data_IF_017264326323
#
_entry.id   IF_017264326323
#
_cell.length_a   1.000
_cell.length_b   1.000
_cell.length_c   1.000
_cell.angle_alpha   90.00
_cell.angle_beta   90.00
_cell.angle_gamma   90.00
#
_symmetry.space_group_name_H-M   'P 1'
#
loop_
_entity.id
_entity.type
_entity.pdbx_description
1 polymer ?
#
# COMPACT_ATOMS: atom_id res chain seq x y z
N UNK A 1 -0.89 14.73 10.09
CA UNK A 1 0.60 14.52 10.76
C UNK A 1 1.65 13.95 10.08
N UNK A 2 0.82 12.78 10.20
CA UNK A 2 2.29 11.45 9.28
C UNK A 2 1.91 11.01 7.76
N UNK A 3 0.63 11.23 7.42
CA UNK A 3 0.32 11.73 6.15
C UNK A 3 0.22 12.61 5.42
N UNK A 4 0.49 13.83 6.11
CA UNK A 4 0.66 15.43 5.59
C UNK A 4 1.77 15.75 5.55
N UNK A 5 2.70 14.82 4.60
CA UNK A 5 3.75 15.22 3.69
C UNK A 5 3.68 16.57 3.13
N UNK A 6 4.73 17.48 4.31
CA UNK A 6 4.49 18.78 4.30
C UNK A 6 5.65 18.83 2.60
N UNK A 7 4.83 19.47 1.27
CA UNK A 7 5.16 19.07 -0.05
C UNK A 7 6.31 20.08 0.13
N UNK A 8 6.50 20.76 0.79
CA UNK A 8 8.14 21.67 1.31
C UNK A 8 9.63 20.29 0.71
N UNK A 9 9.49 19.49 2.21
CA UNK A 9 10.10 18.29 2.00
C UNK A 9 10.58 17.36 0.92
N UNK A 10 9.14 17.52 0.46
CA UNK A 10 9.54 16.37 -0.82
C UNK A 10 9.82 17.62 -2.24
N UNK A 11 9.59 18.74 -1.91
CA UNK A 11 10.30 19.66 -3.27
C UNK A 11 11.73 19.54 -2.57
N UNK A 12 12.33 20.04 -1.45
CA UNK A 12 13.77 19.86 -1.44
C UNK A 12 14.39 18.21 -1.89
N UNK A 13 13.85 17.75 -2.47
CA UNK A 13 14.13 16.00 -2.73
C UNK A 13 13.83 15.74 -3.94
N UNK A 14 12.66 16.27 -4.52
CA UNK A 14 12.46 15.85 -5.67
C UNK A 14 13.22 17.28 -6.98
N UNK A 15 13.45 18.05 -6.49
CA UNK A 15 14.16 19.29 -6.94
C UNK A 15 16.04 18.95 -6.81
N UNK A 16 16.38 18.15 -5.94
CA UNK A 16 18.10 17.53 -5.75
C UNK A 16 17.80 16.03 -6.37
N UNK A 17 16.77 15.44 -6.56
CA UNK A 17 16.88 14.22 -7.14
C UNK A 17 16.44 14.52 -8.93
N UNK A 18 15.74 15.64 -9.35
CA UNK A 18 14.86 15.65 -10.59
C UNK A 18 13.77 14.61 -10.84
N UNK A 19 13.00 14.00 -9.57
CA UNK A 19 12.33 13.34 -10.08
C UNK A 19 10.83 13.79 -10.43
N UNK A 20 9.84 13.25 -10.95
CA UNK A 20 8.39 13.45 -11.51
C UNK A 20 7.76 13.12 -10.23
N UNK A 21 6.38 14.09 -9.62
CA UNK A 21 5.85 13.62 -8.65
C UNK A 21 5.19 11.99 -8.88
N UNK A 22 4.60 11.93 -10.07
CA UNK A 22 4.58 9.63 -10.15
C UNK A 22 5.30 9.39 -9.92
N UNK A 23 6.59 9.42 -10.08
CA UNK A 23 7.74 8.73 -9.69
C UNK A 23 8.12 8.85 -8.06
N UNK A 24 7.80 9.76 -7.53
CA UNK A 24 8.31 9.98 -6.10
C UNK A 24 7.02 9.06 -5.49
N UNK A 25 5.18 9.33 -5.94
CA UNK A 25 4.74 8.60 -5.14
C UNK A 25 4.52 7.34 -5.36
N UNK A 26 5.45 6.82 -6.62
CA UNK A 26 5.39 4.91 -6.95
C UNK A 26 7.01 4.38 -6.34
N UNK A 27 7.71 5.33 -5.33
CA UNK A 27 8.92 4.84 -4.79
C UNK A 27 8.80 5.28 -3.46
N UNK A 28 8.89 6.99 -3.02
CA UNK A 28 9.20 7.00 -1.83
C UNK A 28 8.09 6.50 -1.20
N UNK A 29 7.24 7.61 -1.54
CA UNK A 29 6.24 7.81 -0.73
C UNK A 29 4.98 6.19 -0.36
N UNK A 30 5.14 5.09 -1.52
CA UNK A 30 4.72 3.57 -1.48
C UNK A 30 5.53 2.92 -0.92
N UNK A 31 7.39 2.94 -0.73
CA UNK A 31 7.57 2.55 0.21
C UNK A 31 7.71 3.06 1.68
N UNK A 32 7.31 4.24 2.30
CA UNK A 32 7.15 4.54 3.31
C UNK A 32 5.84 4.21 3.90
N UNK A 33 4.86 4.00 2.91
CA UNK A 33 3.75 3.56 3.37
C UNK A 33 3.72 2.13 3.79
N UNK A 34 4.77 1.13 2.97
CA UNK A 34 4.43 -0.29 2.70
C UNK A 34 5.34 -0.58 4.09
N UNK A 35 5.66 0.44 4.89
CA UNK A 35 7.07 -0.48 5.76
C UNK A 35 6.05 -1.09 7.21
N UNK A 36 4.84 -1.25 7.35
CA UNK A 36 4.04 -1.63 8.13
C UNK A 36 4.00 -3.18 7.26
N UNK A 37 3.47 -3.60 6.26
CA UNK A 37 3.35 -4.32 5.56
C UNK A 37 4.35 -5.58 5.35
N UNK A 38 5.89 -5.06 5.31
CA UNK A 38 7.34 -5.37 5.29
C UNK A 38 7.23 -6.50 6.78
N UNK A 39 7.23 -5.15 7.82
CA UNK A 39 7.47 -5.95 9.11
C UNK A 39 6.47 -6.69 10.08
N UNK A 40 5.29 -6.78 9.52
CA UNK A 40 4.10 -8.11 9.55
C UNK A 40 4.46 -9.18 8.87
N UNK A 41 5.06 -8.77 7.67
CA UNK A 41 5.28 -10.54 6.62
C UNK A 41 6.86 -10.42 7.83
N UNK A 42 8.05 -10.09 7.54
CA UNK A 42 8.92 -10.19 8.62
C UNK A 42 8.59 -11.26 9.68
N UNK A 43 7.45 -10.26 10.78
CA UNK A 43 7.30 -11.30 12.14
C UNK A 43 6.06 -12.83 11.52
N UNK A 44 5.39 -12.44 10.48
CA UNK A 44 4.52 -13.45 9.54
C UNK A 44 5.57 -15.04 9.24
N UNK A 45 6.98 -14.62 8.57
CA UNK A 45 7.57 -15.56 7.97
C UNK A 45 9.11 -15.89 9.09
N UNK A 46 9.62 -15.13 10.07
CA UNK A 46 10.33 -15.52 11.05
C UNK A 46 9.89 -16.09 12.48
N UNK A 47 8.35 -15.76 12.79
CA UNK A 47 7.96 -15.98 14.10
C UNK A 47 6.47 -17.44 14.12
N UNK A 48 6.01 -17.27 12.75
CA UNK A 48 4.64 -17.94 12.79
C UNK A 48 5.22 -19.27 11.95
N UNK A 49 6.16 -19.00 10.79
CA UNK A 49 6.67 -19.78 9.87
C UNK A 49 5.39 -20.59 9.02
N UNK A 50 4.49 -19.30 9.05
CA UNK A 50 3.18 -19.50 8.17
C UNK A 50 2.83 -18.70 6.71
N UNK A 51 2.28 -19.35 6.42
CA UNK A 51 0.91 -18.55 5.07
C UNK A 51 0.37 -17.10 4.79
N UNK A 52 0.43 -16.73 6.55
CA UNK A 52 -0.34 -15.31 6.89
C UNK A 52 0.24 -14.18 6.13
N UNK A 53 1.83 -14.71 6.29
CA UNK A 53 2.36 -13.07 5.52
C UNK A 53 2.08 -12.80 4.03
N UNK A 54 1.57 -13.76 3.25
CA UNK A 54 1.41 -13.94 1.97
C UNK A 54 -0.27 -13.67 1.51
N UNK A 55 -1.33 -14.04 2.67
CA UNK A 55 -2.80 -13.63 2.34
C UNK A 55 -2.55 -12.46 2.67
N UNK A 56 -2.19 -11.81 3.80
CA UNK A 56 -1.87 -10.29 4.34
C UNK A 56 -1.69 -9.34 2.92
N UNK A 57 -0.73 -9.88 2.09
CA UNK A 57 -0.14 -8.90 1.42
C UNK A 57 -1.06 -8.92 0.54
N UNK A 58 -1.51 -10.27 0.01
CA UNK A 58 -2.80 -10.36 -1.63
C UNK A 58 -3.59 -9.43 -1.02
N UNK A 59 -4.24 -9.94 0.27
CA UNK A 59 -5.17 -8.91 0.34
C UNK A 59 -5.21 -7.06 0.47
N UNK A 60 -4.45 -6.78 1.26
CA UNK A 60 -3.55 -5.80 1.00
C UNK A 60 -3.30 -5.27 -0.55
N UNK A 61 -3.13 -5.96 -1.32
CA UNK A 61 -2.81 -5.62 -2.75
C UNK A 61 -4.41 -5.05 -3.54
N UNK A 62 -5.23 -6.03 -2.93
CA UNK A 62 -6.65 -5.81 -3.56
C UNK A 62 -7.34 -4.59 -3.11
N UNK A 63 -7.30 -4.40 -1.41
CA UNK A 63 -8.03 -3.12 -0.75
C UNK A 63 -7.09 -2.09 -1.66
N UNK A 64 -5.71 -1.99 -1.75
CA UNK A 64 -4.68 -0.86 -2.17
C UNK A 64 -5.46 -0.84 -3.37
N UNK A 65 -5.41 -1.46 -4.74
CA UNK A 65 -6.09 -0.82 -5.93
C UNK A 65 -7.53 -0.58 -6.25
N UNK A 66 -8.20 -0.85 -5.31
CA UNK A 66 -10.00 -1.11 -5.46
C UNK A 66 -10.32 0.29 -4.42
N UNK A 67 -9.80 -0.30 -2.82
CA UNK A 67 -10.28 1.00 -2.09
C UNK A 67 -9.62 2.44 -2.20
N UNK A 68 -8.01 2.27 -2.69
CA UNK A 68 -7.93 3.65 -2.65
C UNK A 68 -8.17 4.32 -4.33
N UNK A 69 -8.47 3.62 -5.10
CA UNK A 69 -9.60 4.17 -6.34
C UNK A 69 -10.90 4.88 -6.04
N UNK A 70 -11.75 3.81 -5.54
CA UNK A 70 -12.64 4.30 -4.56
C UNK A 70 -12.84 5.22 -3.89
N UNK A 71 -12.14 5.15 -3.07
CA UNK A 71 -12.30 6.79 -1.89
C UNK A 71 -11.68 7.70 -2.77
N UNK A 72 -10.84 8.10 -3.64
CA UNK A 72 -10.47 8.85 -4.04
C UNK A 72 -11.25 9.56 -5.21
N UNK A 73 -12.24 8.67 -5.96
CA UNK A 73 -12.87 8.49 -7.31
C UNK A 73 -14.17 9.48 -6.49
N UNK A 74 -14.44 9.10 -5.39
CA UNK A 74 -16.12 9.14 -4.99
C UNK A 74 -16.05 10.40 -4.49
N UNK A 75 -15.09 10.93 -3.08
CA UNK A 75 -14.75 11.39 -2.32
C UNK A 75 -13.96 13.00 -2.81
N UNK A 76 -13.17 12.53 -3.24
CA UNK A 76 -12.11 13.87 -4.56
C UNK A 76 -13.05 14.39 -5.64
N UNK A 77 -12.45 15.73 -6.14
CA UNK A 77 -12.81 15.93 -7.65
C UNK A 77 -12.41 15.46 -8.47
N UNK A 78 -12.82 15.53 -10.02
CA UNK A 78 -12.75 14.92 -11.22
C UNK A 78 -11.15 14.99 -11.64
N UNK A 79 -10.29 14.22 -11.39
CA UNK A 79 -8.89 14.57 -11.82
C UNK A 79 -8.48 13.92 -13.22
N UNK A 80 -7.73 14.60 -14.22
CA UNK A 80 -7.74 14.15 -15.23
C UNK A 80 -5.89 13.16 -14.94
N UNK A 81 -5.56 12.21 -15.18
CA UNK A 81 -4.70 10.75 -14.92
C UNK A 81 -3.80 10.89 -15.79
N UNK A 82 -2.82 11.18 -15.54
CA UNK A 82 -1.28 11.09 -16.76
C UNK A 82 -1.76 9.56 -17.26
N UNK A 83 -1.90 9.24 -18.55
CA UNK A 83 -2.06 7.88 -19.38
C UNK A 83 -0.34 6.66 -18.47
N UNK A 84 0.68 7.93 -19.51
CA UNK A 84 2.15 6.95 -19.52
C UNK A 84 2.57 6.27 -17.69
N UNK A 85 2.45 7.35 -16.99
CA UNK A 85 2.76 6.33 -15.51
C UNK A 85 1.92 5.70 -15.23
N UNK A 86 0.78 5.86 -15.17
CA UNK A 86 -0.29 4.59 -14.75
C UNK A 86 -0.03 3.78 -15.62
N UNK A 87 0.26 3.56 -16.72
CA UNK A 87 0.64 2.47 -17.68
C UNK A 87 2.04 1.81 -17.20
N UNK A 88 2.72 2.02 -17.29
CA UNK A 88 4.05 1.94 -16.85
C UNK A 88 4.01 0.91 -15.10
N UNK A 89 3.82 1.44 -14.27
CA UNK A 89 3.47 0.93 -13.13
C UNK A 89 2.29 -0.03 -13.04
N UNK A 90 1.48 0.07 -13.52
CA UNK A 90 0.54 -1.04 -13.99
C UNK A 90 1.21 -2.44 -14.47
N UNK A 91 2.31 -2.16 -15.80
CA UNK A 91 2.57 -3.38 -16.02
C UNK A 91 3.54 -3.97 -15.21
N UNK A 92 4.71 -2.85 -14.84
CA UNK A 92 5.05 -3.23 -13.10
C UNK A 92 4.50 -4.05 -12.28
N UNK A 93 3.52 -3.79 -12.02
CA UNK A 93 2.41 -4.61 -10.99
C UNK A 93 2.07 -5.74 -11.83
N UNK A 94 1.78 -5.80 -13.13
CA UNK A 94 1.72 -7.14 -13.60
C UNK A 94 2.91 -8.27 -13.59
N UNK A 95 4.23 -7.63 -13.91
CA UNK A 95 5.41 -8.34 -13.94
C UNK A 95 5.31 -8.58 -12.63
N UNK A 96 4.95 -8.06 -11.85
CA UNK A 96 5.29 -8.40 -10.53
C UNK A 96 4.09 -9.63 -10.03
N UNK A 97 3.24 -9.74 -10.57
CA UNK A 97 2.36 -10.75 -10.26
C UNK A 97 2.45 -11.98 -11.26
N UNK A 98 3.07 -11.90 -12.27
CA UNK A 98 3.21 -12.98 -13.07
C UNK A 98 4.75 -13.87 -12.04
N UNK A 99 5.68 -13.18 -11.83
CA UNK A 99 6.93 -13.50 -11.28
C UNK A 99 6.19 -14.02 -9.75
N UNK A 100 5.38 -13.22 -9.15
CA UNK A 100 5.12 -14.04 -7.59
C UNK A 100 4.28 -15.37 -7.86
N UNK A 101 3.58 -15.27 -9.39
CA UNK A 101 2.97 -16.78 -9.82
C UNK A 101 3.77 -17.80 -10.11
N UNK A 102 4.68 -17.50 -10.81
CA UNK A 102 6.12 -18.35 -10.95
C UNK A 102 6.60 -18.73 -10.02
N UNK A 103 7.37 -18.04 -8.70
CA UNK A 103 8.16 -18.47 -7.37
C UNK A 103 6.95 -19.34 -6.73
N UNK A 104 5.64 -19.37 -6.90
CA UNK A 104 4.82 -20.42 -6.07
C UNK A 104 4.30 -21.51 -6.70
N UNK A 105 4.16 -21.65 -7.84
CA UNK A 105 4.59 -22.57 -9.24
C UNK A 105 4.37 -24.00 -8.45
N UNK A 106 5.46 -24.40 -7.76
CA UNK A 106 6.10 -25.44 -7.13
C UNK A 106 5.98 -25.40 -5.49
N UNK A 107 5.10 -24.72 -5.16
CA UNK A 107 4.87 -24.96 -3.50
C UNK A 107 5.92 -24.52 -2.77
N UNK A 108 7.71 -24.49 -3.34
CA UNK A 108 8.44 -24.30 -2.82
C UNK A 108 9.45 -23.08 -3.18
N UNK A 109 9.77 -22.22 -2.35
CA UNK A 109 10.61 -21.00 -2.35
C UNK A 109 11.89 -21.10 -2.01
N UNK A 110 12.66 -20.98 -3.20
CA UNK A 110 13.97 -21.15 -2.91
C UNK A 110 15.40 -20.03 -3.29
N UNK A 111 15.90 -19.87 -2.48
CA UNK A 111 16.83 -18.41 -2.00
C UNK A 111 16.78 -18.15 -3.77
N UNK A 112 17.30 -18.16 -4.57
CA UNK A 112 17.45 -17.69 -6.10
C UNK A 112 16.05 -17.08 -6.61
N UNK A 113 15.04 -17.27 -6.62
CA UNK A 113 13.76 -16.85 -6.66
C UNK A 113 13.34 -15.71 -5.72
N UNK A 114 13.65 -16.02 -4.40
CA UNK A 114 13.48 -15.04 -3.72
C UNK A 114 14.66 -13.23 -3.82
N UNK A 115 15.61 -13.81 -4.21
CA UNK A 115 16.59 -13.34 -4.81
C UNK A 115 16.16 -12.62 -5.94
N UNK A 116 15.61 -13.00 -7.20
CA UNK A 116 14.93 -12.62 -8.04
C UNK A 116 14.15 -11.52 -7.98
N UNK A 117 12.79 -11.78 -7.36
CA UNK A 117 11.50 -10.77 -6.84
C UNK A 117 13.03 -9.60 -6.38
N UNK A 118 13.80 -9.71 -5.52
CA UNK A 118 14.21 -8.10 -5.12
C UNK A 118 15.40 -7.48 -6.66
N UNK A 119 15.80 -8.20 -7.03
CA UNK A 119 16.72 -7.72 -8.54
C UNK A 119 15.45 -7.51 -9.59
N UNK A 120 14.01 -7.67 -9.41
CA UNK A 120 13.38 -7.22 -9.89
C UNK A 120 12.64 -5.97 -9.75
N UNK A 121 12.78 -5.65 -8.28
CA UNK A 121 12.35 -4.39 -7.88
C UNK A 121 13.61 -3.23 -7.79
N UNK A 122 14.81 -3.99 -8.17
CA UNK A 122 15.85 -3.06 -8.16
C UNK A 122 15.99 -2.41 -9.94
N UNK A 123 15.56 -3.34 -10.76
CA UNK A 123 14.71 -2.83 -11.78
C UNK A 123 14.17 -2.25 -11.91
N UNK A 124 13.10 -2.16 -11.55
CA UNK A 124 12.00 -1.93 -11.33
C UNK A 124 12.10 -0.22 -10.86
N UNK A 125 12.73 0.26 -10.01
CA UNK A 125 13.73 1.28 -9.83
C UNK A 125 14.44 1.97 -10.81
N UNK A 126 15.28 0.95 -10.95
CA UNK A 126 16.19 1.45 -12.36
C UNK A 126 15.51 2.76 -13.29
N UNK A 127 14.27 1.54 -13.92
CA UNK A 127 13.68 2.40 -15.20
C UNK A 127 12.88 3.27 -14.68
N UNK A 128 12.45 3.48 -13.45
CA UNK A 128 11.67 4.80 -12.92
C UNK A 128 12.80 6.19 -12.18
N UNK A 129 13.86 5.71 -12.16
CA UNK A 129 14.91 6.66 -12.31
C UNK A 129 15.36 6.98 -13.81
N UNK A 130 15.19 6.39 -14.57
CA UNK A 130 15.76 6.66 -16.26
C UNK A 130 13.93 7.07 -17.05
N UNK A 131 12.88 7.24 -16.08
CA UNK A 131 11.76 7.31 -16.95
C UNK A 131 12.08 8.60 -17.50
N UNK A 132 12.33 10.05 -17.04
CA UNK A 132 12.54 11.18 -17.68
C UNK A 132 13.04 11.14 -19.51
N UNK A 133 13.89 10.62 -19.45
CA UNK A 133 15.02 10.31 -20.34
C UNK A 133 14.21 9.06 -21.57
N UNK A 134 13.62 8.33 -20.88
CA UNK A 134 12.32 7.61 -21.51
C UNK A 134 11.26 8.31 -22.32
N UNK A 135 10.76 8.90 -21.46
CA UNK A 135 9.62 10.07 -21.48
C UNK A 135 10.01 10.95 -23.24
N UNK A 136 11.24 11.80 -22.79
CA UNK A 136 11.64 12.76 -23.40
C UNK A 136 12.28 12.23 -24.87
N UNK A 137 12.26 10.67 -24.67
CA UNK A 137 12.37 9.74 -26.14
C UNK A 137 11.15 9.69 -26.50
N UNK A 138 10.17 9.32 -26.39
CA UNK A 138 8.52 9.02 -26.78
C UNK A 138 7.80 9.89 -26.82
N UNK A 139 8.03 11.22 -26.11
CA UNK A 139 7.19 12.35 -26.45
C UNK A 139 7.22 13.39 -26.95
N UNK A 140 6.97 13.39 -27.93
CA UNK A 140 7.50 15.03 -28.93
C UNK A 140 6.85 15.94 -28.22
N UNK A 141 5.89 15.97 -27.57
CA UNK A 141 5.06 17.05 -26.99
C UNK A 141 5.28 17.36 -25.75
N UNK A 142 5.45 18.98 -25.45
CA UNK A 142 5.71 19.53 -24.27
C UNK A 142 5.00 19.82 -23.19
N UNK A 143 4.10 19.32 -23.41
CA UNK A 143 2.91 19.22 -22.31
C UNK A 143 3.43 19.29 -21.01
N UNK A 144 4.37 18.60 -20.51
CA UNK A 144 4.83 18.04 -19.78
C UNK A 144 5.54 19.40 -19.05
N UNK A 145 6.17 20.16 -19.75
CA UNK A 145 7.06 21.43 -19.04
C UNK A 145 6.17 22.12 -18.80
N UNK A 146 4.58 22.39 -18.78
CA UNK A 146 3.62 23.92 -17.88
C UNK A 146 3.15 23.03 -16.45
N UNK A 147 3.51 21.59 -16.28
CA UNK A 147 3.29 21.07 -15.35
C UNK A 147 4.20 21.43 -14.10
N UNK A 148 5.99 21.03 -14.80
CA UNK A 148 6.85 21.39 -14.21
C UNK A 148 7.37 22.78 -13.46
N UNK A 149 6.64 23.94 -13.99
CA UNK A 149 6.48 25.28 -14.04
C UNK A 149 5.33 25.33 -13.10
N UNK A 150 4.27 25.21 -12.98
CA UNK A 150 3.04 25.20 -12.00
C UNK A 150 3.65 23.88 -11.05
N UNK A 151 4.34 24.76 -10.28
CA UNK A 151 4.52 24.30 -8.18
C UNK A 151 3.19 23.64 -8.05
N UNK A 152 3.13 22.54 -7.69
CA UNK A 152 1.94 22.09 -7.52
C UNK A 152 1.41 21.72 -5.79
N UNK A 153 1.86 23.33 -5.83
CA UNK A 153 1.89 23.32 -4.01
C UNK A 153 1.65 25.37 -3.70
N UNK A 154 1.50 25.54 -4.78
CA UNK A 154 1.59 27.04 -5.11
C UNK A 154 -0.39 27.30 -4.23
N UNK A 155 -0.96 25.75 -4.20
CA UNK A 155 -1.95 26.12 -3.34
C UNK A 155 -1.74 26.27 -1.82
N UNK A 156 -1.70 27.37 -1.25
CA UNK A 156 -1.12 27.56 0.42
C UNK A 156 -0.27 26.66 0.94
N UNK A 157 1.45 27.49 0.96
CA UNK A 157 1.65 27.23 1.91
C UNK A 157 1.22 27.41 3.31
N UNK A 158 0.84 26.99 3.56
CA UNK A 158 0.42 27.27 5.04
C UNK A 158 1.75 27.54 5.92
N UNK A 159 2.54 28.69 6.05
CA UNK A 159 3.64 28.78 6.96
C UNK A 159 3.82 27.79 7.89
N UNK A 160 5.44 27.58 7.67
CA UNK A 160 5.79 26.11 8.20
C UNK A 160 5.50 26.06 9.88
N UNK A 161 4.63 25.83 10.47
CA UNK A 161 3.66 25.82 11.73
C UNK A 161 4.94 25.47 12.53
N UNK A 162 5.72 26.03 13.62
CA UNK A 162 6.84 25.72 14.53
C UNK A 162 6.08 24.17 15.60
N UNK A 163 6.68 23.76 16.09
CA UNK A 163 6.50 22.85 17.42
C UNK A 163 5.48 23.17 18.02
N UNK A 164 5.78 24.24 18.14
CA UNK A 164 4.94 25.29 19.14
C UNK A 164 3.02 25.59 18.63
N UNK A 165 3.46 25.65 17.27
CA UNK A 165 2.37 26.00 16.23
C UNK A 165 1.36 25.01 15.98
N UNK A 166 1.96 23.08 16.55
CA UNK A 166 1.75 22.29 15.98
C UNK A 166 0.81 21.60 17.10
N UNK A 167 1.44 21.84 18.28
CA UNK A 167 1.36 20.78 19.56
C UNK A 167 0.24 21.85 20.19
N UNK A 168 0.08 23.32 20.35
CA UNK A 168 0.28 23.73 21.51
C UNK A 168 -1.38 24.95 21.35
N UNK A 169 -1.79 24.30 19.68
CA UNK A 169 -2.95 25.21 19.15
C UNK A 169 -4.14 24.64 20.31
N UNK A 170 -4.67 25.35 21.21
CA UNK A 170 -6.04 24.63 21.45
C UNK A 170 -7.42 25.39 20.76
N UNK A 171 -8.52 24.26 20.77
CA UNK A 171 -9.86 25.02 19.75
C UNK A 171 -9.95 26.37 20.37
N UNK A 172 -10.92 26.71 19.11
CA UNK A 172 -11.18 28.06 19.54
C UNK A 172 -12.30 28.27 20.71
N UNK A 173 -12.58 29.04 21.67
CA UNK A 173 -13.50 28.92 22.72
C UNK A 173 -15.04 28.71 22.38
N UNK A 174 -15.02 28.78 21.02
CA UNK A 174 -16.72 28.73 20.24
C UNK A 174 -16.73 27.29 19.77
N UNK A 175 -15.96 26.64 19.96
CA UNK A 175 -15.94 25.40 19.49
C UNK A 175 -16.56 24.10 20.10
N UNK A 176 -17.40 23.33 19.34
CA UNK A 176 -18.60 22.28 19.54
C UNK A 176 -17.87 21.52 21.09
N UNK A 177 -18.25 20.38 21.64
CA UNK A 177 -17.77 19.78 22.44
C UNK A 177 -16.94 18.73 22.13
N UNK A 178 -17.75 18.14 20.81
CA UNK A 178 -16.73 17.03 20.36
C UNK A 178 -15.30 17.76 19.28
N UNK A 179 -15.01 18.82 19.04
CA UNK A 179 -13.87 18.87 18.65
C UNK A 179 -12.98 19.42 19.90
N UNK A 180 -13.05 19.54 20.99
CA UNK A 180 -12.61 19.26 22.79
C UNK A 180 -12.57 18.06 23.02
N UNK A 181 -13.51 17.34 22.69
CA UNK A 181 -12.87 15.58 22.79
C UNK A 181 -11.67 15.16 21.71
N UNK A 182 -11.75 15.51 20.95
CA UNK A 182 -11.17 14.86 19.50
C UNK A 182 -9.74 15.70 19.83
N UNK A 183 -9.49 16.70 19.98
CA UNK A 183 -8.03 17.42 20.13
C UNK A 183 -7.81 16.83 21.79
N UNK A 184 -8.41 16.41 23.19
CA UNK A 184 -7.62 15.51 23.90
C UNK A 184 -7.32 14.28 23.57
N UNK A 185 -8.14 13.80 22.81
CA UNK A 185 -7.60 12.09 22.53
C UNK A 185 -6.79 12.05 21.83
N UNK A 186 -6.09 13.02 20.55
CA UNK A 186 -4.90 13.66 19.86
C UNK A 186 -3.84 13.79 20.16
N UNK A 187 -4.07 14.74 21.01
CA UNK A 187 -2.75 15.63 21.91
C UNK A 187 -1.83 14.63 22.30
N UNK A 188 -2.20 13.61 22.92
CA UNK A 188 -1.11 12.72 24.06
C UNK A 188 -0.09 12.10 22.71
N UNK A 189 -0.61 11.83 21.69
CA UNK A 189 -0.21 10.95 20.61
C UNK A 189 0.52 12.30 19.44
N UNK A 190 -0.07 13.37 19.46
CA UNK A 190 0.72 14.21 18.42
C UNK A 190 2.15 14.99 19.25
N UNK A 191 1.85 15.23 20.86
CA UNK A 191 2.66 15.20 21.79
C UNK A 191 4.19 14.34 21.68
N UNK A 192 3.89 13.20 21.88
CA UNK A 192 5.04 11.94 21.50
C UNK A 192 5.60 11.57 20.26
N UNK A 193 4.91 12.01 19.10
CA UNK A 193 5.67 12.44 17.86
C UNK A 193 6.38 13.40 17.45
N UNK A 194 5.77 14.70 18.20
CA UNK A 194 6.22 15.90 18.07
C UNK A 194 7.95 16.08 18.63
N UNK A 195 7.63 15.15 20.11
CA UNK A 195 9.28 14.69 20.15
C UNK A 195 9.60 13.76 20.16
N UNK A 196 9.68 13.01 19.28
CA UNK A 196 10.59 12.15 18.86
C UNK A 196 11.28 12.46 17.52
N UNK A 197 9.79 13.14 16.38
CA UNK A 197 10.40 13.11 15.13
C UNK A 197 11.35 14.43 14.82
N UNK A 198 12.50 14.37 14.44
CA UNK A 198 13.41 15.42 14.02
C UNK A 198 13.00 16.26 13.52
N UNK A 199 13.34 17.58 13.52
CA UNK A 199 13.18 18.57 12.35
C UNK A 199 13.80 18.29 10.98
N UNK A 200 12.77 17.90 10.26
CA UNK A 200 12.97 17.67 8.56
C UNK A 200 13.93 18.73 8.01
N UNK A 201 14.07 20.02 8.87
CA UNK A 201 14.76 20.80 8.21
C UNK A 201 16.33 20.81 8.27
N UNK A 202 16.40 19.85 9.08
CA UNK A 202 18.15 19.58 9.29
C UNK A 202 18.89 18.26 8.61
N UNK A 203 17.94 17.19 8.79
CA UNK A 203 18.34 15.90 9.18
C UNK A 203 17.15 15.31 8.29
N UNK A 204 16.57 14.90 7.07
CA UNK A 204 15.50 14.72 6.21
C UNK A 204 15.22 13.24 6.22
N UNK A 205 16.17 12.44 6.01
CA UNK A 205 16.30 10.56 5.79
C UNK A 205 16.53 10.18 7.24
N UNK A 206 16.86 11.06 8.68
CA UNK A 206 16.76 10.71 9.65
C UNK A 206 14.98 10.99 10.41
N UNK A 207 14.64 11.70 9.84
CA UNK A 207 13.24 12.20 10.05
C UNK A 207 12.03 11.42 9.49
N UNK A 208 12.50 10.57 8.40
CA UNK A 208 11.61 9.76 7.63
C UNK A 208 12.12 8.13 8.40
N UNK A 209 12.95 7.91 8.78
CA UNK A 209 13.39 7.28 9.37
C UNK A 209 12.43 6.97 10.87
N UNK A 210 12.61 7.57 11.40
CA UNK A 210 11.67 8.01 12.98
C UNK A 210 10.10 8.03 12.67
N UNK A 211 9.50 8.37 11.52
CA UNK A 211 8.58 8.40 11.12
C UNK A 211 7.82 7.09 10.65
N UNK A 212 8.97 6.23 9.93
CA UNK A 212 8.50 4.94 9.05
C UNK A 212 8.63 3.98 10.26
N UNK A 213 9.37 4.13 11.57
CA UNK A 213 9.78 3.32 12.57
C UNK A 213 7.99 3.85 13.32
N UNK A 214 7.40 4.42 14.02
CA UNK A 214 6.79 4.72 14.49
C UNK A 214 5.10 4.60 13.26
N UNK A 215 5.54 4.63 11.73
CA UNK A 215 4.27 4.03 11.69
C UNK A 215 4.21 2.09 11.49
N UNK A 216 5.32 1.41 11.52
CA UNK A 216 5.42 0.40 11.55
C UNK A 216 5.06 0.27 12.89
N UNK A 217 5.29 0.71 14.23
CA UNK A 217 4.63 0.69 15.53
C UNK A 217 3.17 0.79 15.50
N UNK A 218 2.95 1.95 15.31
CA UNK A 218 1.40 2.11 15.28
C UNK A 218 0.66 0.57 14.32
N UNK A 219 0.93 0.04 13.08
CA UNK A 219 0.67 -0.54 12.50
C UNK A 219 0.64 -1.80 13.34
N UNK A 220 1.32 -2.38 13.82
CA UNK A 220 1.98 -3.86 14.83
C UNK A 220 0.86 -3.88 15.59
N UNK A 221 0.54 -2.56 16.36
CA UNK A 221 -0.47 -2.21 17.59
C UNK A 221 -1.47 -2.51 16.72
N UNK A 222 -1.80 -2.43 16.10
CA UNK A 222 -3.62 -2.05 15.01
C UNK A 222 -3.95 -3.94 15.05
N UNK A 223 -2.53 -4.59 13.91
CA UNK A 223 -2.66 -5.68 13.42
C UNK A 223 -2.89 -6.81 14.67
N UNK A 224 -2.02 -6.76 15.49
CA UNK A 224 -2.30 -7.05 16.92
C UNK A 224 -3.80 -7.19 17.48
N UNK A 225 -4.06 -5.96 17.98
CA UNK A 225 -5.28 -5.93 18.54
C UNK A 225 -7.16 -5.98 17.66
N UNK A 226 -6.72 -5.88 15.84
CA UNK A 226 -7.44 -7.07 15.43
C UNK A 226 -7.23 -8.52 14.99
N UNK A 227 -6.24 -8.83 15.73
CA UNK A 227 -5.91 -10.58 15.58
C UNK A 227 -6.87 -10.99 16.37
N UNK A 228 -6.65 -10.18 18.14
CA UNK A 228 -7.18 -10.13 19.32
C UNK A 228 -8.94 -10.21 19.05
N UNK A 229 -9.35 -9.47 18.49
CA UNK A 229 -10.62 -8.94 18.11
C UNK A 229 -11.57 -10.39 17.26
N UNK A 230 -10.54 -10.36 16.33
CA UNK A 230 -11.20 -11.68 15.87
C UNK A 230 -10.97 -12.97 16.08
N UNK A 231 -10.36 -13.28 16.84
CA UNK A 231 -10.36 -14.51 17.40
C UNK A 231 -11.34 -14.41 18.81
N UNK A 232 -11.59 -13.59 19.48
CA UNK A 232 -12.69 -13.30 20.02
C UNK A 232 -14.52 -13.12 19.39
N UNK A 233 -14.37 -12.57 17.80
CA UNK A 233 -15.11 -13.26 17.26
C UNK A 233 -15.86 -14.65 16.08
N UNK A 234 -15.20 -15.13 16.55
CA UNK A 234 -14.49 -16.72 16.16
C UNK A 234 -14.73 -16.02 14.07
N UNK A 235 -14.04 -15.77 13.77
CA UNK A 235 -13.56 -14.48 12.61
C UNK A 235 -12.40 -15.93 12.17
N UNK A 236 -12.75 -16.77 11.03
CA UNK A 236 -11.67 -17.60 10.41
C UNK A 236 -10.50 -16.86 10.26
N UNK A 237 -8.93 -17.19 10.30
CA UNK A 237 -7.95 -16.87 10.34
C UNK A 237 -7.39 -16.19 8.77
N UNK A 238 -7.93 -16.89 7.97
CA UNK A 238 -8.00 -16.41 6.71
C UNK A 238 -8.49 -15.39 6.01
N UNK A 239 -10.29 -15.13 6.58
CA UNK A 239 -10.82 -14.15 6.23
C UNK A 239 -9.87 -13.27 6.97
N UNK A 240 -9.49 -13.38 8.57
CA UNK A 240 -8.72 -12.23 9.10
C UNK A 240 -7.99 -11.76 8.31
N UNK A 241 -6.87 -12.27 8.37
CA UNK A 241 -5.73 -12.15 7.11
C UNK A 241 -6.03 -11.22 5.51
N UNK A 242 -6.74 -11.88 5.14
CA UNK A 242 -6.90 -11.40 3.30
C UNK A 242 -8.20 -10.03 3.48
N UNK A 243 -8.87 -9.82 5.04
CA UNK A 243 -9.57 -8.89 4.79
C UNK A 243 -9.25 -7.67 5.88
N UNK A 244 -9.93 -7.94 7.02
CA UNK A 244 -9.71 -7.21 8.28
C UNK A 244 -8.17 -6.30 8.53
N UNK A 245 -7.29 -7.57 8.51
CA UNK A 245 -6.03 -7.40 8.61
C UNK A 245 -5.26 -6.62 7.83
N UNK A 246 -5.76 -7.08 6.70
CA UNK A 246 -5.44 -6.43 5.52
C UNK A 246 -5.83 -4.84 5.03
N UNK A 247 -7.37 -4.65 5.41
CA UNK A 247 -7.60 -3.18 5.38
C UNK A 247 -6.89 -2.18 6.37
N UNK A 248 -6.97 -2.84 7.86
CA UNK A 248 -5.76 -2.10 8.93
C UNK A 248 -4.29 -1.51 8.22
N UNK A 249 -4.18 -2.87 7.84
CA UNK A 249 -1.93 -2.52 7.59
C UNK A 249 -2.62 -1.12 6.32
N UNK A 250 -3.35 -1.32 5.60
CA UNK A 250 -3.29 -0.47 4.41
C UNK A 250 -4.10 1.07 4.77
N UNK A 251 -4.15 1.39 5.98
CA UNK A 251 -4.78 2.69 6.10
C UNK A 251 -4.29 3.65 6.01
N UNK A 252 -2.81 3.56 5.83
CA UNK A 252 -1.83 4.62 5.32
C UNK A 252 -1.58 5.30 4.18
N UNK A 253 -2.01 4.17 3.50
CA UNK A 253 -1.94 4.52 2.13
C UNK A 253 -3.04 4.71 1.66
N UNK A 254 -4.23 4.42 2.03
CA UNK A 254 -5.66 5.57 1.54
C UNK A 254 -5.59 6.58 2.33
N UNK A 255 -4.67 7.00 3.43
CA UNK A 255 -4.39 8.16 3.76
C UNK A 255 -4.21 9.03 3.30
N UNK A 256 -2.65 8.51 2.73
CA UNK A 256 -1.76 9.84 2.03
C UNK A 256 -2.52 9.70 0.47
N UNK A 257 -3.36 8.89 0.12
CA UNK A 257 -3.46 8.91 -1.53
C UNK A 257 -4.51 10.13 -1.21
N UNK A 258 -5.59 9.90 -0.55
CA UNK A 258 -6.48 10.70 -0.50
C UNK A 258 -6.20 12.06 -0.13
N UNK A 259 -5.03 12.47 0.39
CA UNK A 259 -4.86 13.90 0.74
C UNK A 259 -3.86 14.27 -0.66
N UNK A 260 -3.17 13.58 -0.95
CA UNK A 260 -2.80 14.24 -2.56
C UNK A 260 -3.58 13.86 -3.84
N UNK A 261 -4.42 13.11 -3.53
CA UNK A 261 -5.57 13.25 -4.99
C UNK A 261 -6.76 14.15 -4.36
N UNK A 262 -6.91 14.64 -3.08
CA UNK A 262 -7.89 15.83 -2.68
C UNK A 262 -7.10 17.37 -3.35
N UNK A 263 -5.51 17.31 -3.54
CA UNK A 263 -4.69 18.46 -4.33
C UNK A 263 -5.24 18.68 -5.48
N UNK A 264 -5.39 17.53 -6.20
CA UNK A 264 -5.36 17.70 -7.53
C UNK A 264 -4.53 16.83 -8.17
N UNK A 265 -3.68 16.01 -7.48
CA UNK A 265 -2.38 15.00 -7.41
C UNK A 265 -3.59 13.31 -8.02
N UNK A 266 -3.90 12.89 -8.38
CA UNK A 266 -5.01 12.26 -8.81
C UNK A 266 -3.62 10.73 -9.47
N UNK A 267 -2.87 11.41 -10.26
CA UNK A 267 -2.03 10.43 -10.99
C UNK A 267 -0.97 10.06 -9.65
N UNK A 268 0.06 10.78 -8.98
CA UNK A 268 0.55 10.32 -8.50
C UNK A 268 0.05 9.49 -6.60
N UNK A 269 -1.32 9.86 -6.44
CA UNK A 269 -2.06 8.77 -5.63
C UNK A 269 -2.84 7.53 -6.39
N UNK A 270 -2.60 7.04 -7.88
CA UNK A 270 -3.02 5.84 -8.31
C UNK A 270 -1.33 5.57 -8.59
N UNK A 271 -0.22 6.22 -8.65
CA UNK A 271 0.66 5.37 -9.37
C UNK A 271 1.91 5.12 -7.28
N UNK A 272 1.09 5.60 -6.39
CA UNK A 272 1.82 5.51 -5.04
C UNK A 272 0.78 3.99 -4.83
N UNK A 273 -0.29 3.65 -4.91
CA UNK A 273 -0.96 2.79 -4.48
C UNK A 273 -0.64 1.19 -5.77
N UNK A 274 -0.12 1.44 -6.97
CA UNK A 274 -0.11 0.75 -7.41
C UNK A 274 1.57 0.22 -7.10
N UNK A 275 2.48 0.95 -6.72
CA UNK A 275 3.82 1.09 -6.48
C UNK A 275 3.95 0.50 -5.29
N UNK A 276 2.95 1.03 -4.09
CA UNK A 276 3.01 0.05 -2.70
C UNK A 276 2.73 -1.56 -2.95
N UNK A 277 1.73 -2.10 -3.84
CA UNK A 277 1.92 -3.38 -4.32
C UNK A 277 2.83 -4.24 -5.03
N UNK A 278 3.62 -3.18 -5.84
CA UNK A 278 4.98 -3.74 -6.48
C UNK A 278 5.77 -3.44 -5.94
N UNK A 279 6.15 -2.66 -4.53
CA UNK A 279 6.88 -3.17 -3.79
C UNK A 279 6.57 -4.39 -2.63
N UNK A 280 5.29 -4.14 -2.46
CA UNK A 280 5.22 -5.61 -1.39
C UNK A 280 5.31 -6.82 -1.72
N UNK A 281 5.27 -6.95 -3.17
CA UNK A 281 5.04 -8.43 -3.88
C UNK A 281 7.01 -8.25 -3.74
N UNK A 282 7.60 -7.19 -4.28
CA UNK A 282 8.87 -7.79 -4.37
C UNK A 282 9.62 -7.46 -3.31
N UNK A 283 9.48 -6.52 -2.77
CA UNK A 283 10.52 -6.49 -1.15
C UNK A 283 9.93 -6.83 0.41
N UNK A 284 8.50 -6.85 0.14
CA UNK A 284 8.05 -7.15 1.55
C UNK A 284 7.87 -8.66 1.68
N UNK A 285 7.85 -9.79 0.54
CA UNK A 285 7.56 -11.05 0.32
C UNK A 285 8.83 -11.15 0.17
N UNK A 286 9.88 -11.00 -0.53
CA UNK A 286 10.88 -11.46 -1.37
C UNK A 286 12.22 -11.13 -0.27
N UNK A 287 12.53 -10.30 0.39
CA UNK A 287 13.53 -9.94 1.38
C UNK A 287 13.14 -10.79 3.16
N UNK A 288 12.07 -11.08 3.00
CA UNK A 288 11.67 -11.80 4.36
C UNK A 288 12.07 -13.58 3.56
N UNK A 289 11.67 -13.89 3.02
CA UNK A 289 12.19 -15.35 2.51
C UNK A 289 13.45 -15.41 2.20
N UNK A 290 14.00 -14.09 1.27
CA UNK A 290 15.91 -14.81 1.37
C UNK A 290 16.69 -14.62 2.73
N UNK A 291 16.03 -13.53 3.58
CA UNK A 291 16.56 -13.76 5.07
C UNK A 291 16.37 -15.08 5.31
N UNK A 292 14.91 -15.34 5.55
CA UNK A 292 14.62 -16.90 6.44
C UNK A 292 15.38 -18.17 5.60
N UNK A 293 15.94 -17.88 4.58
CA UNK A 293 16.46 -19.09 3.25
C UNK A 293 18.09 -19.03 3.92
N UNK A 294 18.44 -17.69 3.96
CA UNK A 294 20.12 -17.74 4.32
C UNK A 294 20.27 -17.93 5.65
N UNK A 295 19.46 -17.74 6.65
CA UNK A 295 19.47 -18.16 8.23
C UNK A 295 19.24 -19.41 8.36
N UNK A 296 18.28 -20.13 8.07
CA UNK A 296 17.95 -21.01 8.42
C UNK A 296 17.92 -22.73 7.62
N UNK A 297 18.44 -22.15 6.04
CA UNK A 297 18.78 -22.92 5.51
C UNK A 297 17.38 -23.93 4.55
N UNK A 298 16.21 -23.71 5.83
CA UNK A 298 15.37 -24.17 4.99
C UNK A 298 14.59 -23.90 3.29
N UNK A 299 14.05 -24.22 3.06
CA UNK A 299 12.87 -24.20 2.17
C UNK A 299 11.73 -23.82 2.69
N UNK A 300 11.15 -22.76 1.91
CA UNK A 300 9.72 -22.10 3.02
C UNK A 300 8.78 -23.03 1.36
N UNK A 301 8.11 -24.20 2.37
CA UNK A 301 7.02 -24.53 1.92
C UNK A 301 5.79 -23.55 1.82
N UNK A 302 4.24 -23.62 0.16
CA UNK A 302 3.31 -22.98 0.70
C UNK A 302 2.41 -23.61 0.23
N UNK A 303 1.03 -23.56 0.53
CA UNK A 303 0.05 -24.23 0.06
C UNK A 303 -0.33 -23.74 -1.56
N UNK A 304 -0.35 -24.84 -2.48
CA UNK A 304 -0.70 -24.62 -3.93
C UNK A 304 -2.01 -24.01 -4.35
N UNK A 305 -2.66 -24.74 -3.42
CA UNK A 305 -4.41 -24.46 -3.53
C UNK A 305 -4.79 -23.39 -3.39
N UNK A 306 -4.53 -22.11 -2.41
CA UNK A 306 -5.07 -21.16 -1.93
C UNK A 306 -4.28 -20.42 -2.96
N UNK A 307 -3.33 -20.46 -3.57
CA UNK A 307 -2.62 -19.55 -4.39
C UNK A 307 -2.84 -19.19 -5.89
N UNK A 308 -3.63 -20.27 -6.49
CA UNK A 308 -4.39 -20.01 -7.88
C UNK A 308 -5.17 -19.17 -7.96
N UNK A 309 -6.06 -19.03 -6.80
CA UNK A 309 -7.19 -18.46 -6.89
C UNK A 309 -6.84 -16.91 -6.28
N UNK A 310 -5.60 -17.06 -5.27
CA UNK A 310 -5.42 -15.61 -4.87
C UNK A 310 -4.40 -14.73 -6.21
N UNK A 311 -3.68 -15.19 -6.88
CA UNK A 311 -3.21 -14.58 -8.18
C UNK A 311 -4.07 -14.31 -9.43
N UNK A 312 -4.95 -15.52 -8.92
CA UNK A 312 -6.02 -15.05 -10.24
C UNK A 312 -6.72 -13.33 -10.02
N UNK A 313 -7.12 -13.18 -8.73
CA UNK A 313 -7.68 -12.55 -8.20
C UNK A 313 -7.00 -11.08 -8.08
N UNK A 314 -6.11 -11.42 -8.27
CA UNK A 314 -4.70 -10.20 -8.31
C UNK A 314 -4.81 -9.33 -9.58
N UNK A 315 -4.62 -10.06 -10.33
CA UNK A 315 -4.99 -9.93 -12.10
C UNK A 315 -6.04 -9.44 -12.35
N UNK A 316 -7.05 -9.87 -12.11
CA UNK A 316 -8.47 -9.45 -12.22
C UNK A 316 -8.67 -7.67 -11.47
N UNK A 317 -8.44 -7.78 -10.40
CA UNK A 317 -8.28 -6.44 -9.97
C UNK A 317 -7.82 -4.85 -10.33
N UNK A 318 -6.35 -5.45 -10.89
CA UNK A 318 -5.75 -4.92 -11.59
C UNK A 318 -6.29 -4.94 -13.22
N UNK A 319 -6.77 -5.54 -13.77
CA UNK A 319 -7.27 -5.52 -14.88
C UNK A 319 -8.72 -4.46 -14.80
N UNK A 320 -9.47 -4.81 -13.50
CA UNK A 320 -10.59 -4.01 -13.52
C UNK A 320 -10.27 -2.48 -13.42
N UNK A 321 -9.31 -2.02 -12.70
CA UNK A 321 -8.69 -0.75 -12.49
C UNK A 321 -8.21 0.18 -13.78
N UNK A 322 -7.54 -1.17 -14.77
CA UNK A 322 -6.89 -0.09 -15.97
C UNK A 322 -7.99 -0.49 -16.60
N UNK A 323 -8.83 -1.13 -17.13
CA UNK A 323 -9.57 -1.18 -17.75
C UNK A 323 -10.74 0.03 -17.64
N UNK A 324 -11.13 0.34 -16.43
CA UNK A 324 -12.35 1.13 -15.55
C UNK A 324 -11.42 2.91 -16.51
N UNK A 325 -10.47 3.31 -16.15
CA UNK A 325 -9.30 3.92 -16.23
C UNK A 325 -9.22 4.58 -17.64
N UNK A 326 -8.87 3.09 -18.87
CA UNK A 326 -9.13 3.40 -19.73
C UNK A 326 -10.74 3.70 -20.85
N UNK A 327 -11.31 3.38 -19.67
CA UNK A 327 -13.06 3.45 -20.37
C UNK A 327 -13.55 4.79 -20.31
N UNK A 328 -12.81 5.46 -18.95
CA UNK A 328 -13.14 7.00 -18.73
C UNK A 328 -11.90 7.91 -19.40
N UNK A 329 -11.04 7.29 -20.84
CA UNK A 329 -10.12 8.33 -21.18
C UNK A 329 -8.84 8.65 -19.91
N UNK A 330 -8.77 7.94 -19.11
CA UNK A 330 -8.14 8.39 -17.72
C UNK A 330 -8.54 9.36 -17.31
N UNK A 331 -9.92 9.54 -16.81
CA UNK A 331 -10.27 10.69 -16.14
C UNK A 331 -11.16 9.70 -14.46
N UNK A 332 -10.42 10.19 -13.53
CA UNK A 332 -10.49 9.46 -12.22
C UNK A 332 -11.51 10.31 -11.78
N UNK A 333 -12.70 9.95 -11.52
CA UNK A 333 -14.28 10.52 -11.12
C UNK A 333 -14.90 9.15 -10.74
N UNK A 334 -16.26 9.38 -10.35
CA UNK A 334 -17.32 8.66 -9.20
C UNK A 334 -17.83 7.79 -10.33
N UNK A 335 -17.65 7.31 -11.06
CA UNK A 335 -18.08 6.25 -12.06
C UNK A 335 -16.59 5.20 -11.82
N UNK A 336 -15.68 5.40 -12.11
CA UNK A 336 -14.16 5.06 -11.62
C UNK A 336 -14.77 4.15 -10.22
N UNK A 337 -14.44 4.78 -9.36
CA UNK A 337 -14.46 5.05 -8.01
C UNK A 337 -15.53 3.61 -7.70
N UNK A 338 -17.13 3.97 -8.05
CA UNK A 338 -18.08 3.10 -7.97
C UNK A 338 -17.88 1.96 -8.48
N UNK A 339 -17.08 1.57 -9.34
CA UNK A 339 -16.70 0.02 -10.12
C UNK A 339 -15.87 -0.35 -9.49
N UNK A 340 -15.25 0.26 -9.06
CA UNK A 340 -13.65 0.00 -7.83
C UNK A 340 -14.50 -0.75 -6.15
N UNK A 341 -15.12 0.19 -5.72
CA UNK A 341 -16.08 0.07 -4.45
C UNK A 341 -17.09 -1.64 -4.49
N UNK A 342 -17.48 -1.67 -5.88
CA UNK A 342 -18.20 -2.89 -6.04
C UNK A 342 -17.56 -3.74 -6.33
N UNK A 343 -16.85 -4.16 -7.26
CA UNK A 343 -15.67 -4.84 -7.29
C UNK A 343 -15.10 -5.33 -5.93
N UNK A 344 -14.84 -4.36 -5.31
CA UNK A 344 -14.16 -4.47 -3.59
C UNK A 344 -14.99 -5.36 -2.82
N UNK A 345 -16.47 -4.81 -2.71
CA UNK A 345 -17.48 -5.97 -1.72
C UNK A 345 -17.83 -6.67 -2.76
N UNK A 346 -17.70 -7.05 -4.08
CA UNK A 346 -17.84 -8.53 -4.41
C UNK A 346 -16.58 -9.45 -4.54
N UNK A 347 -15.66 -8.80 -4.45
CA UNK A 347 -14.01 -9.51 -4.39
C UNK A 347 -14.19 -10.49 -2.96
N UNK A 348 -15.27 -9.11 -1.80
CA UNK A 348 -15.00 -9.56 -0.07
C UNK A 348 -15.64 -11.09 -0.51
N UNK A 349 -17.56 -10.62 -1.09
CA UNK A 349 -17.97 -11.77 -0.95
C UNK A 349 -17.63 -12.83 -1.19
N UNK A 350 -16.73 -13.28 -3.00
CA UNK A 350 -16.38 -13.81 -3.62
C UNK A 350 -15.25 -14.69 -2.41
N UNK A 351 -14.23 -14.31 -1.63
CA UNK A 351 -13.58 -14.98 -1.01
C UNK A 351 -13.70 -15.41 0.32
N UNK A 352 -14.79 -14.80 1.01
CA UNK A 352 -15.31 -15.09 1.96
C UNK A 352 -16.39 -16.53 1.85
N UNK A 353 -16.86 -16.74 0.99
CA UNK A 353 -17.70 -17.72 0.14
C UNK A 353 -16.88 -19.20 -0.34
N UNK A 354 -15.71 -18.72 -0.62
CA UNK A 354 -14.83 -19.73 -1.38
C UNK A 354 -14.14 -20.38 0.06
N UNK A 355 -13.91 -19.23 1.11
CA UNK A 355 -13.32 -20.21 2.44
C UNK A 355 -14.10 -20.76 3.27
N UNK A 356 -15.54 -20.45 3.53
CA UNK A 356 -16.37 -21.11 4.01
C UNK A 356 -16.68 -22.50 2.92
N UNK A 357 -16.65 -22.20 2.06
CA UNK A 357 -16.90 -23.71 1.14
C UNK A 357 -15.32 -24.39 1.23
N UNK A 358 -14.30 -23.84 1.16
CA UNK A 358 -12.67 -25.05 1.22
C UNK A 358 -13.15 -25.16 2.69
N UNK A 359 -13.15 -24.23 3.69
CA UNK A 359 -13.55 -25.37 5.15
C UNK A 359 -14.59 -26.16 5.44
N UNK A 360 -15.35 -26.34 4.96
CA UNK A 360 -16.63 -27.33 4.71
C UNK A 360 -15.64 -28.59 4.03
N UNK A 361 -15.44 -28.71 3.36
CA UNK A 361 -14.65 -29.86 2.99
C UNK A 361 -13.45 -30.61 3.56
N UNK A 362 -12.63 -29.23 4.01
CA UNK A 362 -12.10 -29.85 5.32
C UNK A 362 -12.77 -30.48 6.41
N UNK A 363 -13.66 -30.39 6.89
CA UNK A 363 -14.74 -31.10 7.85
C UNK A 363 -15.03 -32.17 7.52
N UNK A 364 -15.44 -32.32 6.51
CA UNK A 364 -16.12 -33.50 5.77
C UNK A 364 -14.67 -34.74 5.87
N UNK A 365 -13.51 -34.40 5.67
CA UNK A 365 -12.59 -35.60 5.37
C UNK A 365 -12.48 -36.23 7.02
N UNK A 366 -12.15 -35.31 7.43
CA UNK A 366 -11.88 -35.67 8.97
C UNK A 366 -13.00 -36.68 9.69
N UNK A 367 -14.83 -36.53 9.01
CA UNK A 367 -15.41 -37.71 9.46
C UNK A 367 -15.33 -39.04 9.16
N UNK A 368 -15.13 -39.10 7.35
CA UNK A 368 -14.69 -39.88 6.77
C UNK A 368 -13.91 -40.88 7.28
N UNK A 369 -12.60 -40.10 7.96
CA UNK A 369 -11.22 -40.89 8.17
C UNK A 369 -11.60 -41.67 9.72
N UNK A 370 -12.55 -40.66 10.54
CA UNK A 370 -12.53 -41.44 11.53
C UNK A 370 -13.85 -42.71 11.71
N UNK A 371 -14.58 -42.79 10.46
CA UNK A 371 -15.50 -44.18 10.33
C UNK A 371 -14.51 -45.63 10.35
N UNK A 372 -13.25 -45.53 9.91
CA UNK A 372 -12.58 -46.64 10.05
C UNK A 372 -11.96 -47.16 11.40
N UNK A 373 -12.35 -47.67 12.23
CA UNK A 373 -11.99 -48.32 13.51
C UNK A 373 -12.76 -49.26 14.23
#
# INVERSE_FOLDING_TARGET
MFFDWRPSEFKHNSYALRMSYDVAGATFLAASTSAPELFVNFVGTFVTNGDIGLGTIVGSSVFNVLAIAGVCGIFCQPTKLDWWPVTRDTVWYLVAIGSLTSVLWDSLVMWYEAFVLLLLYFAYVFQLLFDRRIQNLFRHEHAESEVLDEDPMTREEEPLKGFRDRVCVKPQPKSNFCQWTWWVIKYPAELMLACTIPSARSIFFLSMCFAVLWISMISYLLAWFLTILGYNLNIPDAIMGLTILAAGTSVPEVASSYIVSKKGYGSMAICNAIGSNTFDIFVCLGLPWLLNICIYQHKVVIDSTALTFTTAMLVLTASILYLGLLATKFVMGKIVGCICVISYLLFLIIACTLEILLNKENTCDIEDSNGFF
#
